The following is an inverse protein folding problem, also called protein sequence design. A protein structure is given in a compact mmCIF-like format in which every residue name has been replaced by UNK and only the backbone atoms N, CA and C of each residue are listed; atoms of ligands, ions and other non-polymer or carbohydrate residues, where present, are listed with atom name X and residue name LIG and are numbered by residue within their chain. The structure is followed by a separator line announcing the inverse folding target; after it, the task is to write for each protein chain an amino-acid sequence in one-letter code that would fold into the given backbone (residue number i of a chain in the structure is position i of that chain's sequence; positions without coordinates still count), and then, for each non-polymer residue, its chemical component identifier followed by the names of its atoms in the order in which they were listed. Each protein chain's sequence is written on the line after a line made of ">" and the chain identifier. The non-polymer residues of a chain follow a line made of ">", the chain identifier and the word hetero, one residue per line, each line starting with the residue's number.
data_IF_126816101137
#
_entry.id   IF_126816101137
#
_cell.length_a   1.000
_cell.length_b   1.000
_cell.length_c   1.000
_cell.angle_alpha   90.00
_cell.angle_beta   90.00
_cell.angle_gamma   90.00
#
_symmetry.space_group_name_H-M   'P 1'
#
loop_
_entity.id
_entity.type
_entity.pdbx_description
1 polymer ?
#
# COMPACT_ATOMS: atom_id res chain seq x y z
N UNK A 1 -7.06 -27.94 5.50
CA UNK A 1 -7.04 -26.53 5.20
C UNK A 1 -7.32 -25.57 5.28
N UNK A 2 -7.58 -24.68 6.46
CA UNK A 2 -8.79 -23.36 6.18
C UNK A 2 -8.02 -22.79 5.35
N UNK A 3 -9.48 -21.74 4.47
CA UNK A 3 -8.80 -21.05 3.28
C UNK A 3 -8.20 -19.91 3.79
N UNK A 4 -7.00 -19.55 2.43
CA UNK A 4 -6.36 -18.05 2.87
C UNK A 4 -7.45 -16.76 3.19
N UNK A 5 -7.07 -16.25 4.28
CA UNK A 5 -7.51 -14.99 4.28
C UNK A 5 -7.83 -14.00 3.56
N UNK A 6 -7.03 -13.48 2.66
CA UNK A 6 -6.96 -12.85 1.48
C UNK A 6 -8.13 -13.62 0.81
N UNK A 7 -8.01 -14.82 0.24
CA UNK A 7 -8.96 -14.90 -1.08
C UNK A 7 -10.29 -14.97 -0.24
N UNK A 8 -10.46 -15.33 1.05
CA UNK A 8 -12.27 -15.04 1.76
C UNK A 8 -12.60 -13.71 1.96
N UNK A 9 -11.46 -12.61 2.37
CA UNK A 9 -11.85 -11.31 1.85
C UNK A 9 -12.40 -10.66 0.27
N UNK A 10 -11.43 -11.30 -0.46
CA UNK A 10 -11.56 -11.24 -2.08
C UNK A 10 -13.27 -11.24 -2.32
N UNK A 11 -13.58 -12.78 -1.83
CA UNK A 11 -14.66 -13.53 -2.00
C UNK A 11 -15.84 -12.47 -1.39
N UNK A 12 -15.53 -12.40 -0.11
CA UNK A 12 -16.95 -11.42 0.74
C UNK A 12 -16.94 -9.69 0.13
N UNK A 13 -15.84 -9.37 -0.40
CA UNK A 13 -16.14 -8.21 -0.75
C UNK A 13 -16.17 -8.40 -2.74
N UNK A 14 -16.84 -8.62 -3.21
CA UNK A 14 -17.86 -9.63 -4.19
C UNK A 14 -18.90 -9.94 -3.58
N UNK A 15 -19.41 -9.86 -2.71
CA UNK A 15 -20.66 -10.28 -2.14
C UNK A 15 -21.23 -11.38 -2.51
N UNK A 16 -20.56 -12.62 -2.31
CA UNK A 16 -20.63 -13.82 -2.29
C UNK A 16 -20.97 -14.58 -0.39
N UNK A 17 -21.99 -15.26 -0.60
CA UNK A 17 -22.60 -15.60 1.13
C UNK A 17 -21.45 -16.40 1.66
N UNK A 18 -21.79 -16.20 2.60
CA UNK A 18 -20.73 -17.64 3.89
C UNK A 18 -20.85 -19.01 3.05
N UNK A 19 -22.20 -19.63 3.21
CA UNK A 19 -22.59 -20.67 2.25
C UNK A 19 -21.85 -20.84 1.13
N UNK A 20 -21.71 -20.20 -0.26
CA UNK A 20 -21.00 -19.95 -1.26
C UNK A 20 -19.28 -20.39 -1.23
N UNK A 21 -19.19 -19.32 -0.06
CA UNK A 21 -17.66 -19.66 0.20
C UNK A 21 -17.27 -21.03 1.13
N UNK A 22 -18.09 -21.52 2.18
CA UNK A 22 -17.97 -22.70 2.41
C UNK A 22 -17.79 -23.68 1.77
N UNK A 23 -18.56 -24.01 0.38
CA UNK A 23 -18.67 -24.69 -0.66
C UNK A 23 -17.33 -24.62 -1.21
N UNK A 24 -16.89 -23.04 -2.03
CA UNK A 24 -15.44 -23.35 -2.62
C UNK A 24 -14.33 -23.47 -1.79
N UNK A 25 -14.62 -23.42 -0.52
CA UNK A 25 -13.81 -23.73 0.76
C UNK A 25 -13.62 -25.69 0.45
N UNK A 26 -14.98 -26.27 0.50
CA UNK A 26 -15.35 -27.66 0.51
C UNK A 26 -14.66 -28.45 -0.74
N UNK A 27 -14.68 -27.94 -2.30
CA UNK A 27 -14.04 -27.82 -3.05
C UNK A 27 -12.34 -28.00 -3.09
N UNK A 28 -11.64 -27.89 -1.84
CA UNK A 28 -10.22 -27.44 -1.90
C UNK A 28 -9.49 -26.38 -2.95
N UNK A 29 -10.42 -25.50 -2.90
CA UNK A 29 -10.11 -24.09 -3.71
C UNK A 29 -9.19 -23.24 -2.86
N UNK A 30 -8.16 -23.29 -1.99
CA UNK A 30 -7.75 -22.35 -0.53
C UNK A 30 -7.25 -21.41 -0.93
N UNK A 31 -6.77 -21.13 -1.79
CA UNK A 31 -5.56 -19.70 -2.11
C UNK A 31 -6.34 -18.69 -3.41
N UNK A 32 -5.04 -18.01 -3.51
CA UNK A 32 -5.80 -16.61 -4.51
C UNK A 32 -5.11 -17.38 -5.89
N UNK A 33 -3.94 -18.31 -5.80
CA UNK A 33 -3.50 -19.09 -7.47
C UNK A 33 -4.01 -20.13 -7.50
N UNK A 34 -4.53 -20.92 -6.90
CA UNK A 34 -5.66 -22.03 -7.20
C UNK A 34 -6.76 -21.33 -7.76
N UNK A 35 -7.61 -20.68 -7.06
CA UNK A 35 -8.68 -19.85 -7.32
C UNK A 35 -8.37 -18.99 -8.76
N UNK A 36 -7.54 -18.65 -9.05
CA UNK A 36 -7.72 -17.75 -10.45
C UNK A 36 -6.93 -18.87 -11.52
N UNK A 37 -6.69 -19.83 -11.11
CA UNK A 37 -6.04 -20.83 -12.56
C UNK A 37 -7.15 -22.04 -12.12
N UNK A 38 -8.18 -22.13 -12.05
CA UNK A 38 -8.99 -23.06 -11.14
C UNK A 38 -9.97 -23.47 -12.76
N UNK A 39 -10.34 -22.56 -13.36
CA UNK A 39 -10.51 -22.52 -14.71
C UNK A 39 -9.81 -21.88 -15.86
N UNK A 40 -10.33 -22.07 -16.98
CA UNK A 40 -9.44 -21.08 -18.46
C UNK A 40 -10.53 -20.54 -18.63
N UNK A 41 -11.57 -20.46 -18.26
CA UNK A 41 -12.89 -19.65 -18.71
C UNK A 41 -13.97 -18.66 -17.96
N UNK A 42 -14.20 -17.78 -18.53
CA UNK A 42 -15.39 -17.15 -17.70
C UNK A 42 -16.84 -18.03 -17.21
N UNK A 43 -16.57 -18.95 -18.85
CA UNK A 43 -17.84 -19.73 -19.24
C UNK A 43 -17.76 -20.67 -18.10
N UNK A 44 -16.40 -21.68 -17.63
CA UNK A 44 -16.90 -22.57 -16.81
C UNK A 44 -16.78 -22.09 -15.63
N UNK A 45 -16.36 -20.87 -14.67
CA UNK A 45 -16.80 -20.77 -13.32
C UNK A 45 -17.77 -21.20 -12.74
N UNK A 46 -19.27 -21.13 -13.77
CA UNK A 46 -20.21 -21.53 -12.61
C UNK A 46 -20.34 -22.87 -12.30
N UNK A 47 -20.18 -23.69 -13.71
CA UNK A 47 -19.83 -25.05 -13.62
C UNK A 47 -19.16 -25.88 -12.80
N UNK A 48 -17.82 -25.44 -12.67
CA UNK A 48 -16.41 -25.56 -12.00
C UNK A 48 -16.77 -25.72 -10.78
N UNK A 49 -17.35 -24.42 -9.97
CA UNK A 49 -17.50 -24.03 -8.59
C UNK A 49 -18.86 -24.72 -7.65
N UNK A 50 -20.06 -24.79 -9.21
CA UNK A 50 -20.78 -24.83 -8.18
C UNK A 50 -21.81 -26.32 -8.99
N UNK A 51 -20.70 -27.37 -9.76
CA UNK A 51 -21.62 -28.17 -10.64
C UNK A 51 -22.80 -29.39 -8.86
N UNK A 52 -24.03 -29.62 -9.65
CA UNK A 52 -24.77 -30.08 -8.60
C UNK A 52 -25.15 -29.58 -7.22
N UNK A 53 -24.52 -28.09 -7.22
CA UNK A 53 -24.82 -27.23 -6.22
C UNK A 53 -26.30 -26.43 -6.52
N UNK A 54 -27.17 -26.31 -5.59
CA UNK A 54 -28.40 -25.36 -5.81
C UNK A 54 -27.82 -23.87 -6.15
N UNK A 55 -26.73 -23.47 -5.45
CA UNK A 55 -26.26 -22.67 -5.55
C UNK A 55 -25.65 -22.07 -7.42
N UNK A 56 -25.79 -23.04 -8.09
CA UNK A 56 -25.44 -23.13 -9.56
C UNK A 56 -26.77 -22.57 -10.44
N UNK A 57 -27.74 -22.43 -10.00
CA UNK A 57 -29.06 -21.86 -10.61
C UNK A 57 -29.04 -20.01 -9.78
N UNK A 58 -28.07 -19.84 -8.64
CA UNK A 58 -28.83 -18.61 -8.43
C UNK A 58 -27.79 -17.54 -9.07
N UNK A 59 -28.33 -17.15 -10.51
CA UNK A 59 -27.80 -15.99 -11.46
C UNK A 59 -26.97 -15.04 -10.40
N UNK A 60 -27.13 -14.54 -9.34
CA UNK A 60 -26.47 -13.25 -8.54
C UNK A 60 -25.54 -14.18 -7.86
N UNK A 61 -25.22 -15.22 -7.48
CA UNK A 61 -23.78 -15.78 -6.64
C UNK A 61 -22.99 -15.77 -7.63
N UNK A 62 -23.45 -16.80 -8.93
CA UNK A 62 -22.73 -17.36 -10.41
C UNK A 62 -21.87 -15.67 -10.68
N UNK A 63 -23.13 -14.71 -10.83
CA UNK A 63 -22.25 -13.23 -11.36
C UNK A 63 -20.90 -12.84 -10.29
N UNK A 64 -21.63 -13.18 -9.15
CA UNK A 64 -20.52 -12.26 -7.92
C UNK A 64 -19.25 -13.35 -7.98
N UNK A 65 -19.09 -14.60 -8.03
CA UNK A 65 -17.86 -15.61 -7.87
C UNK A 65 -17.24 -15.43 -9.68
N UNK A 66 -18.24 -14.91 -10.51
CA UNK A 66 -18.03 -14.88 -12.14
C UNK A 66 -16.67 -13.26 -11.87
N UNK A 67 -17.36 -11.99 -11.38
CA UNK A 67 -16.27 -11.02 -10.76
C UNK A 67 -15.14 -11.01 -9.97
N UNK A 68 -15.07 -12.18 -8.49
CA UNK A 68 -14.34 -11.95 -7.73
C UNK A 68 -13.11 -12.76 -8.46
N UNK A 69 -13.51 -14.06 -9.77
CA UNK A 69 -12.74 -14.78 -9.94
C UNK A 69 -11.98 -13.63 -11.19
N UNK A 70 -12.62 -12.76 -12.00
CA UNK A 70 -11.95 -11.79 -12.92
C UNK A 70 -10.52 -11.36 -12.13
N UNK A 71 -11.22 -10.52 -11.12
CA UNK A 71 -10.28 -9.45 -9.92
C UNK A 71 -8.91 -10.46 -9.58
N UNK A 72 -9.68 -11.51 -9.53
CA UNK A 72 -8.30 -12.75 -8.73
C UNK A 72 -7.29 -12.93 -9.53
N UNK A 73 -7.93 -13.45 -10.97
CA UNK A 73 -7.08 -13.63 -11.94
C UNK A 73 -6.07 -12.48 -12.73
N UNK A 74 -6.76 -10.99 -12.47
CA UNK A 74 -6.09 -9.95 -12.91
C UNK A 74 -4.99 -9.37 -11.97
N UNK A 75 -4.99 -9.92 -10.99
CA UNK A 75 -4.24 -9.63 -9.98
C UNK A 75 -2.72 -10.52 -10.02
N UNK A 76 -3.44 -11.80 -9.98
CA UNK A 76 -1.91 -13.26 -10.71
C UNK A 76 -1.69 -12.68 -11.90
N UNK A 77 -2.14 -12.71 -12.57
CA UNK A 77 -1.53 -12.25 -14.18
C UNK A 77 -0.40 -10.79 -14.40
N UNK A 78 -1.29 -9.92 -13.54
CA UNK A 78 0.12 -8.46 -13.07
C UNK A 78 1.32 -9.31 -12.23
N UNK A 79 0.66 -10.16 -11.21
CA UNK A 79 1.90 -10.59 -10.34
C UNK A 79 2.88 -11.22 -11.44
N UNK A 80 2.76 -12.42 -12.56
CA UNK A 80 3.31 -13.21 -13.27
C UNK A 80 3.87 -12.49 -14.43
N UNK A 81 3.66 -11.15 -14.77
CA UNK A 81 3.99 -10.30 -15.81
C UNK A 81 5.11 -9.61 -14.90
N UNK A 82 4.83 -9.10 -14.12
CA UNK A 82 6.18 -9.00 -13.07
C UNK A 82 7.20 -9.75 -12.60
N UNK A 83 6.82 -10.67 -12.55
CA UNK A 83 8.11 -12.06 -12.26
C UNK A 83 8.66 -12.01 -13.60
N UNK A 84 8.11 -12.16 -14.79
CA UNK A 84 8.94 -12.62 -16.54
C UNK A 84 9.25 -11.00 -16.74
N UNK A 85 9.33 -10.07 -16.33
CA UNK A 85 10.12 -8.35 -16.32
C UNK A 85 11.23 -8.24 -14.95
N UNK A 86 11.72 -9.21 -14.16
CA UNK A 86 12.35 -9.50 -13.56
C UNK A 86 12.40 -8.38 -12.14
N UNK A 87 11.06 -7.95 -12.10
CA UNK A 87 10.64 -6.83 -11.10
C UNK A 87 10.51 -7.66 -9.91
N UNK A 88 11.00 -7.44 -8.48
CA UNK A 88 10.65 -7.88 -7.47
C UNK A 88 9.02 -8.49 -7.18
N UNK A 89 8.79 -9.53 -7.00
CA UNK A 89 7.27 -9.96 -6.99
C UNK A 89 6.78 -9.97 -5.84
N UNK A 90 7.85 -9.10 -4.61
CA UNK A 90 6.95 -8.31 -3.28
C UNK A 90 6.01 -7.18 -3.60
N UNK A 91 5.09 -7.33 -3.97
CA UNK A 91 3.78 -6.59 -3.88
C UNK A 91 3.75 -5.55 -2.52
N UNK A 92 5.36 -4.90 -2.58
CA UNK A 92 4.93 -3.82 -1.39
C UNK A 92 4.55 -2.49 -1.93
N UNK A 93 4.58 -2.27 -2.95
CA UNK A 93 3.97 -1.00 -3.52
C UNK A 93 2.99 -0.90 -3.82
N UNK A 94 2.23 -2.24 -3.74
CA UNK A 94 0.70 -2.22 -3.88
C UNK A 94 -0.33 -1.16 -3.19
N UNK A 95 -0.83 -0.59 -3.55
CA UNK A 95 -1.61 -0.24 -2.27
C UNK A 95 -2.70 -1.25 -1.83
N UNK A 96 -3.26 -0.84 -0.48
CA UNK A 96 -3.41 -1.88 0.46
C UNK A 96 -5.05 -1.54 0.16
N UNK A 97 -5.77 -2.95 0.07
CA UNK A 97 -7.72 -2.81 0.05
C UNK A 97 -8.05 -1.85 0.86
N UNK A 98 -9.13 -1.58 0.16
CA UNK A 98 -10.00 -0.02 0.89
C UNK A 98 -10.31 -0.04 2.65
N UNK A 99 -10.84 -1.48 2.41
CA UNK A 99 -11.49 -2.01 3.74
C UNK A 99 -9.71 -2.13 4.58
N UNK A 100 -9.01 -2.98 4.77
CA UNK A 100 -8.04 -2.98 5.32
C UNK A 100 -7.29 -1.27 5.80
N UNK A 101 -7.87 -0.61 4.83
CA UNK A 101 -6.43 0.95 4.92
C UNK A 101 -7.75 1.77 6.17
N UNK A 102 -9.00 1.69 5.74
CA UNK A 102 -10.05 2.21 6.73
C UNK A 102 -10.19 1.55 8.32
N UNK A 103 -9.95 0.12 8.07
CA UNK A 103 -9.46 -0.39 9.36
C UNK A 103 -8.21 0.19 9.98
N UNK A 104 -7.13 0.42 9.07
CA UNK A 104 -5.88 0.87 10.28
C UNK A 104 -6.23 2.32 10.93
N UNK A 105 -6.60 3.45 9.30
CA UNK A 105 -6.74 4.38 9.82
C UNK A 105 -7.89 4.57 11.25
N UNK A 106 -9.05 3.94 11.11
CA UNK A 106 -9.76 4.22 12.40
C UNK A 106 -9.36 3.47 13.76
N UNK A 107 -8.61 2.78 13.81
CA UNK A 107 -7.87 2.23 14.75
C UNK A 107 -6.74 3.24 15.13
N UNK A 108 -6.24 3.75 14.27
CA UNK A 108 -5.12 5.00 14.37
C UNK A 108 -5.94 5.95 15.40
N UNK A 109 -7.43 6.63 14.96
CA UNK A 109 -7.53 7.80 15.02
C UNK A 109 -8.93 7.70 16.36
N UNK A 110 -8.87 6.10 16.82
CA UNK A 110 -9.70 5.78 18.10
C UNK A 110 -8.89 5.83 19.23
N UNK A 111 -7.21 5.01 18.70
CA UNK A 111 -6.59 5.18 20.08
C UNK A 111 -6.08 6.38 20.25
N UNK A 112 -5.80 7.10 19.14
CA UNK A 112 -4.78 9.04 19.57
C UNK A 112 -5.67 9.69 19.86
N UNK A 113 -7.31 9.47 19.40
CA UNK A 113 -8.39 10.67 19.39
C UNK A 113 -7.89 11.78 18.51
N UNK A 114 -7.60 11.52 18.02
CA UNK A 114 -7.32 12.37 16.83
C UNK A 114 -7.02 12.11 15.12
N UNK A 115 -6.93 12.41 13.76
CA UNK A 115 -6.75 12.08 12.17
C UNK A 115 -5.86 13.04 11.58
N UNK A 116 -5.21 12.32 10.91
CA UNK A 116 -3.87 13.40 9.77
C UNK A 116 -4.84 13.63 8.93
N UNK A 117 -3.98 15.08 8.94
CA UNK A 117 -4.34 16.23 8.08
C UNK A 117 -4.23 15.24 6.24
N UNK A 118 -4.77 15.18 5.09
CA UNK A 118 -4.58 15.18 4.09
C UNK A 118 -3.18 15.62 3.30
N UNK A 119 -2.41 16.22 3.66
CA UNK A 119 -1.34 16.96 3.57
C UNK A 119 -0.32 16.09 4.63
N UNK A 120 -0.47 15.25 5.50
CA UNK A 120 0.61 15.00 6.14
C UNK A 120 0.10 13.07 6.27
N UNK A 121 -1.05 12.73 5.97
CA UNK A 121 -1.59 11.42 5.30
C UNK A 121 -0.78 10.99 3.99
N UNK A 122 0.04 9.49 4.86
CA UNK A 122 0.63 8.70 4.04
C UNK A 122 -0.28 8.30 2.54
N UNK A 123 0.29 8.26 1.26
CA UNK A 123 -0.31 7.99 0.18
C UNK A 123 -0.35 6.10 0.51
N UNK A 124 -1.92 5.38 -0.21
CA UNK A 124 -1.75 4.78 0.25
C UNK A 124 -0.63 3.53 -0.13
N UNK A 125 -0.15 3.75 -1.34
CA UNK A 125 1.23 2.30 -1.34
C UNK A 125 2.04 2.49 -0.99
N UNK A 126 2.62 3.85 -0.07
CA UNK A 126 3.66 4.09 1.09
C UNK A 126 2.58 3.09 2.31
N UNK A 127 1.65 3.27 2.69
CA UNK A 127 1.20 3.04 3.68
C UNK A 127 1.05 0.88 3.69
N UNK A 128 0.87 0.65 2.36
CA UNK A 128 0.58 -0.49 1.68
C UNK A 128 1.89 -1.45 2.12
N UNK A 129 2.89 -0.74 1.45
CA UNK A 129 4.95 -1.00 1.73
C UNK A 129 5.00 -1.32 3.28
N UNK A 130 4.65 -0.47 3.98
CA UNK A 130 5.08 -0.05 5.18
C UNK A 130 4.43 -1.59 6.59
N UNK A 131 3.11 -0.93 5.71
CA UNK A 131 2.72 -2.59 6.60
C UNK A 131 2.36 -3.93 6.50
N UNK A 132 3.09 -3.86 4.94
CA UNK A 132 3.42 -5.53 5.08
C UNK A 132 4.91 -5.89 5.26
N UNK A 133 5.46 -4.50 5.27
CA UNK A 133 6.87 -4.86 5.63
C UNK A 133 7.02 -5.06 7.43
N UNK A 134 6.51 -4.20 7.93
CA UNK A 134 5.90 -5.09 9.57
C UNK A 134 5.68 -5.78 9.87
N UNK A 135 4.55 -6.53 9.16
CA UNK A 135 3.89 -7.99 8.90
C UNK A 135 5.07 -8.90 9.09
N UNK A 136 6.36 -8.68 8.33
CA UNK A 136 7.09 -9.59 7.79
C UNK A 136 8.11 -9.51 8.58
N UNK A 137 7.95 -8.48 9.58
CA UNK A 137 9.55 -8.13 10.43
C UNK A 137 10.43 -7.80 10.35
N UNK A 138 10.86 -7.50 8.64
CA UNK A 138 12.04 -7.72 7.47
C UNK A 138 12.15 -6.28 7.49
N UNK A 139 13.36 -5.70 7.68
CA UNK A 139 14.04 -4.28 7.65
C UNK A 139 13.73 -3.82 6.32
N UNK A 140 12.98 -3.10 5.07
CA UNK A 140 13.53 -2.62 3.73
C UNK A 140 14.16 -0.99 3.79
N UNK A 141 14.57 -1.02 2.87
CA UNK A 141 15.32 0.63 2.62
C UNK A 141 14.06 1.02 1.50
N UNK A 142 13.70 2.11 2.19
CA UNK A 142 12.97 3.20 1.08
C UNK A 142 13.52 4.74 0.98
N UNK A 143 13.60 4.88 -0.56
CA UNK A 143 14.15 6.01 -1.10
C UNK A 143 12.84 7.09 -0.53
N UNK A 144 13.68 8.53 0.22
CA UNK A 144 12.28 9.37 0.54
C UNK A 144 11.71 10.12 -0.56
N UNK A 145 12.72 10.15 -2.04
CA UNK A 145 12.12 10.71 -2.92
C UNK A 145 10.47 10.10 -3.15
N UNK A 146 10.72 8.86 -2.89
CA UNK A 146 9.06 7.91 -2.90
C UNK A 146 8.06 8.53 -2.41
N UNK A 147 8.18 8.85 -1.16
CA UNK A 147 7.91 9.16 0.18
C UNK A 147 6.23 10.62 -0.26
N UNK A 148 5.10 10.28 -0.24
CA UNK A 148 4.70 10.76 -1.29
C UNK A 148 3.46 11.25 0.14
N UNK A 149 2.37 12.26 0.08
CA UNK A 149 1.43 12.41 1.10
C UNK A 149 0.26 12.32 -0.13
N UNK A 150 -0.87 11.72 0.52
CA UNK A 150 -2.29 11.56 -0.51
C UNK A 150 -2.52 13.05 -0.97
N UNK A 151 -2.04 14.00 -0.06
CA UNK A 151 -2.20 15.66 -1.27
C UNK A 151 -1.19 15.54 -2.52
N UNK A 152 0.11 15.46 -2.47
CA UNK A 152 0.66 15.47 -2.86
C UNK A 152 0.46 13.87 -3.54
N UNK A 153 0.12 13.23 -4.01
CA UNK A 153 0.22 11.94 -4.68
C UNK A 153 -1.23 12.44 -6.23
N UNK A 154 -2.45 13.08 -5.47
CA UNK A 154 -3.42 13.31 -6.55
C UNK A 154 -2.89 14.65 -6.75
N UNK A 155 -2.08 15.57 -6.30
CA UNK A 155 -1.93 17.06 -7.22
C UNK A 155 -0.70 16.54 -8.39
N UNK A 156 -0.13 14.94 -8.27
CA UNK A 156 0.67 15.16 -9.19
C UNK A 156 0.39 14.79 -10.31
N UNK A 157 -0.08 15.73 -11.13
CA UNK A 157 -0.69 16.01 -12.90
C UNK A 157 0.22 15.29 -13.85
N UNK A 158 -0.31 15.10 -14.69
CA UNK A 158 0.50 14.48 -15.60
C UNK A 158 1.99 14.63 -15.88
N UNK A 159 2.68 13.85 -15.93
CA UNK A 159 4.10 13.63 -15.98
C UNK A 159 4.08 14.32 -17.32
N UNK A 160 5.25 14.95 -17.80
CA UNK A 160 4.90 15.95 -19.16
C UNK A 160 6.00 14.72 -19.76
N UNK A 161 4.91 14.20 -20.87
CA UNK A 161 5.14 13.26 -21.81
C UNK A 161 5.80 14.36 -23.12
N UNK A 162 6.99 13.91 -23.24
CA UNK A 162 7.54 14.46 -24.60
C UNK A 162 7.97 13.46 -25.65
N UNK A 163 6.93 13.40 -26.77
CA UNK A 163 6.98 12.29 -27.72
C UNK A 163 8.26 12.90 -28.77
N UNK A 164 9.48 12.29 -28.74
CA UNK A 164 10.54 12.46 -29.62
C UNK A 164 9.88 11.83 -31.06
N UNK A 165 9.54 10.79 -30.74
CA UNK A 165 9.27 10.31 -32.18
C UNK A 165 7.86 9.33 -32.04
N UNK A 166 7.18 9.09 -33.52
CA UNK A 166 5.98 7.99 -33.09
C UNK A 166 6.21 6.69 -32.64
N UNK A 167 7.40 6.22 -31.81
CA UNK A 167 7.30 5.09 -31.25
C UNK A 167 8.26 5.69 -29.63
N UNK A 168 8.33 6.60 -29.62
CA UNK A 168 9.43 7.03 -28.89
C UNK A 168 8.78 8.09 -27.85
N UNK A 169 8.25 7.91 -26.74
CA UNK A 169 7.26 9.03 -25.86
C UNK A 169 8.61 9.01 -24.64
N UNK A 170 9.54 10.42 -24.17
CA UNK A 170 10.15 10.42 -22.85
C UNK A 170 9.41 10.98 -21.89
N UNK A 171 9.41 10.15 -20.41
CA UNK A 171 8.48 10.35 -19.91
C UNK A 171 9.62 11.75 -18.85
N UNK A 172 9.57 13.02 -18.62
CA UNK A 172 10.33 13.32 -18.25
C UNK A 172 9.69 13.04 -16.28
N UNK A 173 10.74 12.25 -15.72
CA UNK A 173 10.64 12.85 -13.99
C UNK A 173 10.86 13.91 -13.67
N UNK A 174 10.38 14.91 -13.09
CA UNK A 174 10.72 16.37 -12.66
C UNK A 174 10.88 15.65 -10.88
N UNK A 175 12.25 15.20 -10.86
CA UNK A 175 12.75 14.26 -9.59
C UNK A 175 13.81 15.20 -8.94
N UNK A 176 14.42 16.67 -9.49
CA UNK A 176 15.31 17.56 -9.06
C UNK A 176 13.70 18.48 -8.16
N UNK A 177 13.85 18.50 -7.17
CA UNK A 177 14.13 19.07 -5.67
C UNK A 177 15.55 19.39 -5.77
N UNK A 178 15.89 20.28 -6.11
CA UNK A 178 17.41 20.60 -6.53
C UNK A 178 18.21 21.20 -5.31
N UNK A 179 19.04 20.78 -4.90
CA UNK A 179 19.87 21.08 -3.96
C UNK A 179 19.80 22.70 -2.96
N UNK A 180 18.67 23.19 -3.04
CA UNK A 180 17.80 24.62 -2.41
C UNK A 180 17.61 24.22 -0.64
N UNK A 181 17.29 25.19 -0.19
CA UNK A 181 17.19 24.89 1.02
C UNK A 181 15.48 24.60 1.06
N UNK A 182 15.03 24.85 -0.19
CA UNK A 182 13.34 24.32 -0.27
C UNK A 182 13.16 23.19 -0.52
N UNK A 183 14.02 22.87 -1.34
CA UNK A 183 14.48 20.83 -1.59
C UNK A 183 14.42 20.46 -0.33
N UNK A 184 15.28 20.81 0.23
CA UNK A 184 15.71 20.37 2.17
C UNK A 184 14.39 20.32 2.75
N UNK A 185 13.68 21.73 2.95
CA UNK A 185 12.34 21.49 3.45
C UNK A 185 11.12 20.52 3.12
N UNK A 186 11.22 20.36 1.86
CA UNK A 186 10.22 19.66 1.29
C UNK A 186 11.23 17.91 1.48
N UNK A 187 11.75 17.19 1.65
CA UNK A 187 12.08 16.09 2.40
C UNK A 187 12.45 16.25 3.80
N UNK A 188 12.50 17.32 4.28
CA UNK A 188 11.70 17.27 5.77
C UNK A 188 10.23 17.06 5.95
N UNK A 189 9.59 17.26 5.01
CA UNK A 189 8.09 17.29 4.80
C UNK A 189 8.08 15.60 4.61
N UNK A 190 8.47 14.96 3.73
CA UNK A 190 8.55 13.17 3.29
C UNK A 190 8.91 12.56 4.52
N UNK A 191 9.71 12.97 5.77
CA UNK A 191 10.24 12.03 6.42
C UNK A 191 8.78 12.11 7.88
N UNK A 192 8.64 13.62 7.84
CA UNK A 192 7.20 13.39 8.85
C UNK A 192 5.99 12.68 8.17
N UNK A 193 6.00 12.44 7.04
CA UNK A 193 4.73 11.70 6.27
C UNK A 193 5.35 9.79 6.60
N UNK A 194 6.61 10.03 6.63
CA UNK A 194 6.85 8.70 6.27
C UNK A 194 6.95 7.92 8.08
N UNK A 195 7.17 9.38 9.51
CA UNK A 195 7.02 8.62 10.60
C UNK A 195 5.45 8.88 10.87
N UNK A 196 4.57 9.38 10.22
CA UNK A 196 3.28 9.07 10.55
C UNK A 196 2.60 8.25 9.82
N UNK A 197 3.18 7.25 8.78
CA UNK A 197 2.66 5.85 8.04
C UNK A 197 3.51 5.15 8.90
N UNK A 198 4.54 5.28 9.88
CA UNK A 198 4.81 4.42 10.63
C UNK A 198 4.17 4.07 11.99
N UNK A 199 3.60 5.63 12.21
CA UNK A 199 2.48 5.27 13.54
C UNK A 199 1.18 4.93 13.22
N UNK A 200 0.89 5.10 11.74
CA UNK A 200 -0.45 4.15 11.50
C UNK A 200 -0.49 2.95 11.15
N UNK A 201 0.53 2.47 10.67
CA UNK A 201 0.69 0.60 10.06
C UNK A 201 1.25 0.45 11.02
N UNK A 202 1.81 0.70 12.19
CA UNK A 202 2.38 -0.15 13.37
C UNK A 202 1.37 0.12 14.35
N UNK A 203 0.26 0.61 14.55
CA UNK A 203 -0.90 0.59 15.58
C UNK A 203 -1.87 -0.99 15.84
N UNK A 204 -0.78 -1.66 15.87
CA UNK A 204 -1.15 -2.83 16.15
C UNK A 204 -0.70 -3.03 17.63
N UNK A 205 -0.93 -4.17 18.29
CA UNK A 205 -0.60 -4.84 19.39
C UNK A 205 0.35 -6.24 18.87
N UNK A 206 1.32 -6.49 19.22
CA UNK A 206 2.19 -7.65 19.57
C UNK A 206 2.52 -7.81 20.63
N UNK A 207 3.52 -9.39 21.05
CA UNK A 207 4.35 -9.75 22.30
C UNK A 207 5.72 -9.69 21.55
N UNK A 208 6.35 -8.91 22.01
CA UNK A 208 7.91 -8.86 22.10
C UNK A 208 8.40 -10.28 22.60
N UNK A 209 9.31 -10.98 21.41
CA UNK A 209 9.40 -12.70 21.94
C UNK A 209 10.72 -12.16 22.84
N UNK A 210 11.55 -11.06 23.38
CA UNK A 210 12.64 -11.05 24.18
C UNK A 210 12.13 -10.09 25.86
N UNK A 211 11.09 -9.57 25.71
CA UNK A 211 10.81 -9.12 26.94
C UNK A 211 9.79 -9.00 27.49
N UNK A 212 8.70 -9.94 27.49
CA UNK A 212 7.53 -9.94 28.68
C UNK A 212 6.60 -10.42 27.81
N UNK A 213 5.45 -10.94 28.49
CA UNK A 213 3.87 -11.11 28.45
C UNK A 213 3.00 -9.63 28.19
N UNK A 214 3.53 -8.80 28.37
CA UNK A 214 2.77 -7.75 28.18
C UNK A 214 2.50 -7.00 26.21
N UNK A 215 1.66 -7.07 26.47
CA UNK A 215 1.23 -6.10 24.77
C UNK A 215 1.58 -5.23 24.54
N UNK A 216 2.63 -5.04 23.23
CA UNK A 216 3.15 -3.46 22.94
C UNK A 216 2.72 -3.18 21.36
N UNK A 217 2.81 -2.04 21.17
CA UNK A 217 2.44 -1.95 20.25
C UNK A 217 3.84 -1.49 19.28
N UNK A 218 3.74 -2.15 17.92
CA UNK A 218 4.45 -2.39 16.95
C UNK A 218 5.28 -1.23 16.40
N UNK A 219 4.99 -0.34 16.11
CA UNK A 219 5.18 1.05 16.31
C UNK A 219 4.19 2.32 17.11
N UNK A 220 4.54 3.26 18.00
CA UNK A 220 3.99 4.31 18.64
C UNK A 220 4.37 4.94 17.89
N UNK A 221 3.30 6.11 17.61
CA UNK A 221 3.34 7.19 16.88
C UNK A 221 3.81 8.71 17.91
N UNK A 222 3.96 8.38 19.02
CA UNK A 222 4.95 9.51 19.60
C UNK A 222 6.18 9.05 19.05
N UNK A 223 6.59 8.05 19.25
CA UNK A 223 7.95 7.15 18.99
C UNK A 223 8.03 7.28 17.48
N UNK A 224 7.68 7.30 16.45
CA UNK A 224 8.13 7.68 15.43
C UNK A 224 8.59 9.18 15.25
N UNK A 225 7.13 9.88 15.87
CA UNK A 225 7.10 10.99 15.80
C UNK A 225 8.58 12.07 16.32
N UNK A 226 9.01 11.43 17.51
CA UNK A 226 9.85 12.22 18.66
C UNK A 226 11.55 11.63 17.73
N UNK A 227 11.33 10.56 16.64
CA UNK A 227 12.38 10.20 15.81
C UNK A 227 12.64 11.62 14.92
N UNK A 228 11.83 11.57 14.48
CA UNK A 228 11.52 12.91 13.20
C UNK A 228 11.91 14.41 13.97
N UNK A 229 11.48 14.39 15.08
CA UNK A 229 11.49 15.56 15.99
C UNK A 229 12.98 15.96 16.02
N UNK A 230 13.99 15.17 16.41
CA UNK A 230 15.25 14.87 17.02
C UNK A 230 16.12 14.81 15.33
N UNK A 231 15.48 14.48 14.09
CA UNK A 231 16.31 14.72 13.49
C UNK A 231 16.17 15.85 12.64
N UNK A 232 14.87 16.68 12.68
CA UNK A 232 14.69 17.98 12.38
C UNK A 232 15.15 18.88 13.27
N UNK A 233 15.77 18.80 14.55
CA UNK A 233 16.31 19.77 15.27
C UNK A 233 17.55 19.53 15.23
N UNK A 234 18.37 18.63 14.50
CA UNK A 234 19.67 18.85 14.34
C UNK A 234 20.05 19.21 12.62
N UNK A 235 19.14 19.06 12.10
CA UNK A 235 18.93 19.55 10.33
C UNK A 235 18.83 20.96 10.17
N UNK A 236 17.59 21.38 10.63
CA UNK A 236 17.29 22.87 10.73
C UNK A 236 18.19 23.64 10.78
N UNK A 237 19.04 24.13 12.29
CA UNK A 237 19.86 24.81 12.05
C UNK A 237 20.92 24.99 10.96
N UNK A 238 21.35 23.47 10.48
CA UNK A 238 22.07 23.47 9.26
C UNK A 238 21.99 24.10 8.36
N UNK A 239 20.61 23.85 7.67
CA UNK A 239 19.77 24.36 6.59
C UNK A 239 20.01 25.93 6.85
N UNK A 240 19.51 26.62 8.21
CA UNK A 240 19.50 27.92 8.30
C UNK A 240 21.30 28.80 8.22
N UNK A 241 22.30 28.23 8.83
CA UNK A 241 23.45 28.32 8.59
C UNK A 241 23.65 28.69 6.70
N UNK A 242 23.02 27.38 6.13
CA UNK A 242 23.55 27.34 4.62
C UNK A 242 22.56 28.77 4.17
N UNK A 243 21.78 29.17 4.03
CA UNK A 243 21.03 29.76 3.86
C UNK A 243 21.43 31.48 4.10
N UNK A 244 21.82 31.58 5.07
CA UNK A 244 22.91 32.76 5.80
C UNK A 244 23.69 33.47 5.52
N UNK A 245 24.83 31.75 4.79
CA UNK A 245 26.23 32.11 4.44
C UNK A 245 26.34 31.90 2.88
N UNK A 246 25.25 32.42 2.19
CA UNK A 246 25.13 31.81 0.25
C UNK A 246 23.82 32.91 -0.24
N UNK A 247 24.25 34.04 0.32
CA UNK A 247 23.35 35.07 -0.60
C UNK A 247 23.67 35.43 -2.14
N UNK A 248 24.59 34.42 -2.69
CA UNK A 248 25.25 34.53 -4.39
C UNK A 248 23.89 33.84 -5.06
N UNK A 249 23.02 33.55 -4.75
CA UNK A 249 22.25 32.17 -5.90
C UNK A 249 20.53 33.15 -5.48
N UNK A 250 20.29 34.23 -5.22
CA UNK A 250 19.23 34.70 -6.01
C UNK A 250 19.48 36.25 -6.52
N UNK A 251 20.54 36.26 -7.47
CA UNK A 251 20.82 37.49 -8.26
C UNK A 251 20.71 36.97 -10.03
N UNK A 252 19.96 35.77 -10.17
CA UNK A 252 19.69 35.45 -11.58
C UNK A 252 17.99 34.63 -11.51
N UNK A 253 17.13 35.57 -11.64
CA UNK A 253 16.05 35.13 -12.18
C UNK A 253 15.41 36.38 -13.23
#
# INVERSE_FOLDING_TARGET
>A
MPMEADLRAALMANGLSMTAIDHIESIQCLTLKQFANWVDSRAEVAKSFYAGNPLEKQLAMVSATKMAWREVSAVIERQIKRSAEGLDTDLLDEPLADSTRKNLEATFAARYKWSLELRLKPADTLLGRIKRGFERQAPSLLSVSRVRSVYSFNRAGEKKKQRISDTITLTMEDDQAGESAEGYRARMLQYEIMANAWGVAGCYEMTWPVGGTDKVLYCHWQNAMSHYRLFREKSEPLLDRFTEHCPALHAHV
#
